data_IF_378987646354
#
_entry.id   IF_378987646354
#
_cell.length_a   1.000
_cell.length_b   1.000
_cell.length_c   1.000
_cell.angle_alpha   90.00
_cell.angle_beta   90.00
_cell.angle_gamma   90.00
#
_symmetry.space_group_name_H-M   'P 1'
#
loop_
_entity.id
_entity.type
_entity.pdbx_description
1 polymer ?
#
# COMPACT_ATOMS: atom_id res chain seq x y z
N UNK A 1 2.46 1.97 -13.85
CA UNK A 1 2.47 3.30 -14.37
C UNK A 1 1.48 3.51 -15.46
N UNK A 2 1.01 4.41 -15.66
CA UNK A 2 0.04 4.74 -16.90
C UNK A 2 0.65 5.73 -17.54
N UNK A 3 0.44 6.31 -18.62
CA UNK A 3 0.55 7.21 -19.92
C UNK A 3 -0.35 7.53 -20.44
N UNK A 4 -0.91 8.75 -20.64
CA UNK A 4 -2.11 9.74 -21.66
C UNK A 4 -1.46 9.25 -23.28
N UNK A 5 -1.59 8.78 -23.86
CA UNK A 5 -0.99 8.47 -25.43
C UNK A 5 -1.91 9.29 -26.69
N UNK A 6 -3.38 9.68 -26.06
CA UNK A 6 -4.46 10.56 -26.85
C UNK A 6 -4.02 11.37 -27.50
N UNK A 7 -3.26 12.44 -27.32
CA UNK A 7 -2.39 13.56 -28.20
C UNK A 7 -1.45 13.25 -29.04
N UNK A 8 -0.96 11.92 -29.01
CA UNK A 8 -0.02 11.53 -29.80
C UNK A 8 -0.64 10.93 -31.10
N UNK A 9 -0.88 12.41 -32.35
CA UNK A 9 -1.77 11.91 -33.35
C UNK A 9 -1.36 11.33 -34.66
N UNK A 10 0.16 11.66 -34.34
CA UNK A 10 1.24 11.58 -36.08
C UNK A 10 2.26 10.73 -35.81
N UNK A 11 2.03 9.84 -34.68
CA UNK A 11 2.79 8.65 -34.10
C UNK A 11 2.31 7.45 -34.38
N UNK A 12 2.91 6.16 -34.73
CA UNK A 12 2.10 4.70 -34.78
C UNK A 12 2.54 4.25 -33.00
N UNK A 13 1.69 4.39 -32.93
CA UNK A 13 1.14 4.25 -31.24
C UNK A 13 2.05 3.08 -30.56
N UNK A 14 2.21 1.95 -31.83
CA UNK A 14 2.76 0.41 -31.81
C UNK A 14 4.00 0.60 -31.44
N UNK A 15 4.38 0.86 -32.74
CA UNK A 15 6.11 1.33 -32.70
C UNK A 15 6.61 1.99 -31.21
N UNK A 16 6.17 3.02 -31.10
CA UNK A 16 6.53 4.11 -30.04
C UNK A 16 6.49 3.40 -28.58
N UNK A 17 5.88 2.39 -28.64
CA UNK A 17 5.39 1.73 -27.52
C UNK A 17 6.77 0.52 -27.40
N UNK A 18 6.86 0.01 -28.54
CA UNK A 18 7.76 -1.14 -28.57
C UNK A 18 9.09 -0.27 -28.22
N UNK A 19 9.60 0.93 -28.90
CA UNK A 19 10.69 1.87 -29.18
C UNK A 19 10.80 2.29 -27.16
N UNK A 20 9.91 2.22 -26.40
CA UNK A 20 10.09 2.32 -24.50
C UNK A 20 10.61 1.12 -24.26
N UNK A 21 9.58 -0.04 -24.70
CA UNK A 21 10.08 -1.05 -23.57
C UNK A 21 11.47 -1.58 -24.22
N UNK A 22 12.17 -1.36 -25.08
CA UNK A 22 13.19 -1.34 -25.85
C UNK A 22 14.25 -0.53 -24.99
N UNK A 23 14.26 0.62 -24.67
CA UNK A 23 14.71 1.37 -24.67
C UNK A 23 15.43 1.37 -22.88
N UNK A 24 14.44 0.73 -22.13
CA UNK A 24 14.19 0.41 -20.86
C UNK A 24 14.87 -1.02 -20.36
N UNK A 25 15.17 -1.93 -21.25
CA UNK A 25 15.56 -3.13 -21.62
C UNK A 25 17.31 -2.68 -21.72
N UNK A 26 17.41 -2.12 -22.59
CA UNK A 26 18.49 -1.56 -23.23
C UNK A 26 19.03 -0.94 -21.86
N UNK A 27 18.72 0.61 -21.09
CA UNK A 27 19.29 1.19 -19.98
C UNK A 27 19.16 0.45 -18.81
N UNK A 28 18.28 -0.14 -18.38
CA UNK A 28 18.03 -1.20 -16.76
C UNK A 28 18.49 -2.40 -16.64
N UNK A 29 17.68 -3.03 -18.15
CA UNK A 29 18.16 -4.23 -17.82
C UNK A 29 16.83 -5.20 -17.22
N UNK A 30 15.75 -4.22 -17.78
CA UNK A 30 14.21 -4.70 -16.60
C UNK A 30 13.52 -4.98 -17.91
N UNK A 31 12.61 -6.40 -18.01
CA UNK A 31 12.11 -6.58 -19.12
C UNK A 31 11.03 -5.84 -18.34
N UNK A 32 10.08 -5.24 -19.70
CA UNK A 32 8.62 -4.47 -19.66
C UNK A 32 7.96 -4.85 -20.73
N UNK A 33 6.68 -5.19 -20.17
CA UNK A 33 5.28 -5.53 -21.09
C UNK A 33 4.45 -4.00 -21.20
N UNK A 34 4.38 -3.77 -22.24
CA UNK A 34 3.13 -2.53 -22.53
C UNK A 34 1.61 -2.88 -22.94
N UNK A 35 0.67 -2.44 -22.31
CA UNK A 35 -0.55 -2.62 -22.69
C UNK A 35 -1.01 -1.19 -23.07
N UNK A 36 -1.83 -1.10 -24.50
CA UNK A 36 -2.68 -0.04 -24.99
C UNK A 36 -3.90 -0.41 -24.70
N UNK A 37 -4.68 0.41 -24.41
CA UNK A 37 -6.56 0.82 -24.49
C UNK A 37 -6.78 1.67 -24.50
N UNK A 38 -8.23 2.19 -24.64
CA UNK A 38 -8.97 3.11 -24.40
C UNK A 38 -9.21 3.51 -22.83
N UNK A 39 -8.78 3.02 -22.14
CA UNK A 39 -9.07 2.76 -20.62
C UNK A 39 -8.40 2.38 -19.86
N UNK A 40 -8.12 2.92 -18.37
CA UNK A 40 -7.49 2.63 -17.54
C UNK A 40 -7.43 1.00 -17.18
N UNK A 41 -8.70 0.39 -16.92
CA UNK A 41 -9.07 -0.82 -16.61
C UNK A 41 -8.78 -1.72 -17.89
N UNK A 42 -8.90 -1.38 -19.07
CA UNK A 42 -8.56 -2.47 -20.30
C UNK A 42 -7.10 -2.21 -20.77
N UNK A 43 -6.29 -1.17 -20.15
CA UNK A 43 -4.55 -1.26 -20.17
C UNK A 43 -4.18 -2.33 -19.59
N UNK A 44 -4.67 -2.62 -17.91
CA UNK A 44 -4.47 -3.56 -17.44
C UNK A 44 -4.54 -5.06 -17.70
N UNK A 45 -5.95 -5.06 -18.57
CA UNK A 45 -6.25 -6.24 -19.09
C UNK A 45 -5.09 -6.44 -20.59
N UNK A 46 -5.05 -5.92 -21.15
CA UNK A 46 -4.17 -5.79 -22.00
C UNK A 46 -2.72 -6.02 -22.02
N UNK A 47 -2.12 -5.20 -20.85
CA UNK A 47 -1.17 -5.87 -20.50
C UNK A 47 -0.88 -7.09 -19.49
N UNK A 48 -2.06 -7.62 -19.41
CA UNK A 48 -1.81 -9.36 -19.03
C UNK A 48 -2.06 -10.09 -19.91
N UNK A 49 -2.20 -9.99 -20.99
CA UNK A 49 -2.46 -10.42 -22.04
C UNK A 49 -0.98 -10.71 -22.35
N UNK A 50 -0.70 -9.19 -22.55
CA UNK A 50 0.62 -10.30 -23.26
C UNK A 50 1.88 -10.98 -22.11
N UNK A 51 1.60 -10.59 -20.48
CA UNK A 51 2.87 -11.78 -20.08
C UNK A 51 1.86 -13.28 -20.11
N UNK A 52 0.62 -13.49 -19.91
CA UNK A 52 0.30 -14.41 -20.09
C UNK A 52 0.42 -15.44 -21.10
N UNK A 53 0.69 -14.28 -22.39
CA UNK A 53 0.99 -15.23 -23.78
C UNK A 53 2.21 -14.61 -24.67
N UNK A 54 2.82 -14.48 -23.92
CA UNK A 54 4.60 -14.33 -24.43
C UNK A 54 5.22 -14.31 -26.26
N UNK A 55 4.77 -15.97 -26.56
CA UNK A 55 4.46 -16.20 -27.65
C UNK A 55 4.28 -15.86 -28.58
N UNK A 56 3.18 -15.04 -28.37
CA UNK A 56 1.75 -14.68 -29.31
C UNK A 56 1.96 -13.07 -29.78
N UNK A 57 2.81 -12.48 -28.43
CA UNK A 57 2.87 -10.84 -28.24
C UNK A 57 4.43 -10.87 -28.28
N UNK A 58 5.68 -11.68 -29.02
CA UNK A 58 6.68 -11.47 -29.07
C UNK A 58 7.66 -10.13 -28.87
N UNK A 59 7.22 -8.66 -29.33
CA UNK A 59 7.35 -7.47 -29.02
C UNK A 59 6.52 -7.18 -27.74
N UNK A 60 6.35 -7.48 -26.69
CA UNK A 60 5.58 -7.18 -25.58
C UNK A 60 4.54 -6.22 -25.49
N UNK A 61 4.16 -5.85 -26.33
CA UNK A 61 3.35 -4.50 -26.95
C UNK A 61 1.88 -5.48 -27.18
N UNK A 62 0.85 -4.71 -26.79
CA UNK A 62 -0.60 -5.09 -27.21
C UNK A 62 -1.35 -4.49 -27.36
N UNK A 63 -2.58 -3.90 -28.29
CA UNK A 63 -3.22 -2.87 -28.16
C UNK A 63 -4.73 -3.45 -28.21
N UNK A 64 -5.72 -2.85 -27.52
CA UNK A 64 -7.31 -3.27 -27.53
C UNK A 64 -8.21 -1.64 -27.91
N UNK A 65 -7.88 -1.86 -29.17
CA UNK A 65 -8.22 -0.84 -30.18
C UNK A 65 -9.21 -0.78 -30.62
N UNK A 66 -10.12 -2.43 -30.52
CA UNK A 66 -11.47 -2.92 -31.39
C UNK A 66 -12.65 -3.35 -30.21
N UNK A 67 -13.93 -2.83 -30.62
CA UNK A 67 -14.63 -3.62 -29.66
C UNK A 67 -14.78 -5.07 -29.72
N UNK A 68 -14.29 -6.38 -31.42
CA UNK A 68 -13.77 -7.62 -30.56
C UNK A 68 -12.77 -7.71 -30.43
N UNK A 69 -11.56 -7.49 -30.60
CA UNK A 69 -10.55 -7.13 -29.61
C UNK A 69 -10.92 -7.47 -27.83
N UNK A 70 -11.53 -6.22 -27.70
CA UNK A 70 -12.07 -6.21 -26.16
C UNK A 70 -13.10 -7.07 -25.96
N UNK A 71 -14.04 -7.53 -26.71
CA UNK A 71 -14.98 -8.62 -26.12
C UNK A 71 -14.02 -10.03 -26.09
N UNK A 72 -13.19 -10.24 -26.95
CA UNK A 72 -12.15 -11.54 -26.73
C UNK A 72 -11.91 -11.14 -25.49
N UNK A 73 -10.92 -10.41 -25.39
CA UNK A 73 -9.96 -10.53 -23.99
C UNK A 73 -11.43 -10.29 -22.42
N UNK A 74 -12.01 -10.05 -22.64
CA UNK A 74 -13.37 -9.85 -21.93
C UNK A 74 -13.97 -11.20 -21.45
N UNK A 75 -14.39 -12.12 -22.42
CA UNK A 75 -14.76 -13.26 -22.52
C UNK A 75 -13.48 -14.71 -21.93
N UNK A 76 -12.07 -13.93 -21.97
CA UNK A 76 -11.21 -15.03 -21.52
C UNK A 76 -10.71 -14.80 -20.02
N UNK A 77 -10.57 -13.29 -19.69
CA UNK A 77 -10.34 -12.84 -18.57
C UNK A 77 -11.07 -13.58 -17.51
N UNK A 78 -10.72 -14.24 -16.34
CA UNK A 78 -11.39 -14.50 -15.25
C UNK A 78 -11.79 -13.26 -14.24
N UNK A 79 -13.33 -13.20 -13.66
CA UNK A 79 -14.07 -12.12 -13.12
C UNK A 79 -12.57 -11.93 -11.97
N UNK A 80 -12.25 -12.80 -11.28
CA UNK A 80 -10.98 -12.25 -10.14
C UNK A 80 -9.52 -11.49 -10.69
N UNK A 81 -9.65 -11.58 -11.43
CA UNK A 81 -8.30 -11.15 -12.26
C UNK A 81 -8.42 -9.77 -13.16
N UNK A 82 -9.65 -9.09 -13.03
CA UNK A 82 -9.80 -8.00 -13.39
C UNK A 82 -9.23 -6.60 -12.18
N UNK A 83 -8.84 -5.98 -12.65
CA UNK A 83 -8.25 -4.84 -11.70
C UNK A 83 -9.52 -4.17 -10.77
N UNK A 84 -9.23 -4.17 -9.51
CA UNK A 84 -10.59 -3.52 -8.83
C UNK A 84 -11.53 -5.08 -8.04
N UNK A 85 -10.74 -5.82 -8.56
CA UNK A 85 -11.77 -7.33 -7.98
C UNK A 85 -11.18 -8.01 -7.00
N UNK A 86 -10.97 -8.21 -6.13
CA UNK A 86 -10.40 -8.98 -4.93
C UNK A 86 -11.08 -10.39 -5.13
N UNK A 87 -9.99 -11.38 -4.38
CA UNK A 87 -10.40 -12.62 -3.23
C UNK A 87 -12.30 -12.41 -3.19
N UNK A 88 -12.63 -11.70 -2.04
CA UNK A 88 -14.07 -11.80 -1.47
C UNK A 88 -15.16 -11.13 -2.30
N UNK A 89 -14.38 -10.27 -3.22
CA UNK A 89 -15.32 -9.86 -4.75
C UNK A 89 -15.66 -10.82 -5.76
N UNK A 90 -14.56 -11.69 -5.92
CA UNK A 90 -14.55 -12.74 -7.02
C UNK A 90 -15.54 -13.99 -6.35
N UNK A 91 -15.53 -14.81 -5.41
CA UNK A 91 -16.35 -15.06 -4.68
C UNK A 91 -17.67 -15.11 -4.68
N UNK A 92 -18.09 -13.69 -4.37
CA UNK A 92 -19.46 -13.34 -4.56
C UNK A 92 -20.13 -13.04 -5.77
N UNK A 93 -19.25 -12.96 -7.03
CA UNK A 93 -19.55 -12.68 -7.98
C UNK A 93 -19.88 -14.26 -9.01
N UNK A 94 -18.76 -15.40 -8.57
CA UNK A 94 -19.31 -16.61 -8.80
C UNK A 94 -20.11 -16.98 -8.42
N UNK A 95 -20.82 -16.59 -7.13
CA UNK A 95 -22.03 -17.07 -6.37
C UNK A 95 -22.98 -16.75 -7.31
N UNK A 96 -22.66 -15.65 -8.02
CA UNK A 96 -24.24 -15.43 -9.07
C UNK A 96 -24.08 -15.35 -9.98
N UNK A 97 -23.21 -16.71 -10.36
CA UNK A 97 -22.95 -16.61 -12.02
C UNK A 97 -22.17 -16.12 -13.16
N UNK A 98 -21.02 -15.16 -12.50
CA UNK A 98 -20.30 -14.16 -12.83
C UNK A 98 -18.63 -14.67 -12.47
N UNK A 99 -18.39 -15.22 -13.65
CA UNK A 99 -17.22 -15.93 -13.84
C UNK A 99 -15.74 -15.10 -14.82
N UNK A 100 -16.92 -14.74 -15.68
CA UNK A 100 -15.71 -13.83 -16.48
C UNK A 100 -15.99 -12.32 -16.74
N UNK A 101 -15.05 -11.93 -17.19
CA UNK A 101 -15.33 -10.28 -17.10
C UNK A 101 -16.55 -10.16 -18.47
N UNK A 102 -16.39 -10.87 -19.02
CA UNK A 102 -17.86 -10.42 -20.11
C UNK A 102 -18.83 -10.75 -19.28
N UNK A 103 -19.42 -12.21 -18.51
CA UNK A 103 -20.38 -11.90 -18.10
C UNK A 103 -20.55 -10.65 -16.79
N UNK A 104 -20.08 -10.39 -16.16
CA UNK A 104 -20.13 -9.43 -15.39
C UNK A 104 -20.81 -7.76 -16.25
N UNK A 105 -20.32 -7.96 -17.82
CA UNK A 105 -21.24 -6.53 -18.93
C UNK A 105 -22.58 -7.25 -19.17
N UNK A 106 -22.71 -8.29 -18.56
CA UNK A 106 -24.03 -8.82 -19.14
C UNK A 106 -25.09 -8.98 -17.86
N UNK A 107 -24.78 -8.81 -16.37
CA UNK A 107 -25.50 -7.58 -15.56
C UNK A 107 -25.89 -6.47 -15.88
N UNK A 108 -27.15 -6.11 -15.49
CA UNK A 108 -27.85 -5.01 -14.77
C UNK A 108 -26.40 -4.12 -13.81
N UNK A 109 -27.02 -2.70 -14.79
CA UNK A 109 -25.98 -1.64 -13.98
C UNK A 109 -25.86 -1.69 -12.42
N UNK A 110 -27.34 -1.49 -12.36
CA UNK A 110 -27.83 -1.72 -10.42
C UNK A 110 -27.37 -2.48 -9.76
N UNK A 111 -27.84 -4.17 -10.34
CA UNK A 111 -26.86 -5.49 -9.62
C UNK A 111 -25.42 -4.71 -9.05
N UNK A 112 -24.73 -4.24 -10.02
CA UNK A 112 -22.62 -3.99 -10.10
C UNK A 112 -23.58 -3.15 -8.95
N UNK A 113 -23.86 -1.79 -8.94
CA UNK A 113 -23.83 -1.15 -7.84
C UNK A 113 -24.09 -1.44 -6.43
N UNK A 114 -25.25 -2.39 -6.64
CA UNK A 114 -25.50 -2.95 -5.11
C UNK A 114 -24.24 -4.20 -4.48
N UNK A 115 -23.94 -4.83 -5.19
CA UNK A 115 -22.49 -4.89 -4.89
C UNK A 115 -21.10 -4.51 -4.97
N UNK A 116 -20.81 -3.23 -5.27
CA UNK A 116 -19.33 -2.78 -5.20
C UNK A 116 -19.89 -1.30 -5.82
N UNK A 117 -20.92 -0.81 -5.46
CA UNK A 117 -21.09 0.74 -5.07
C UNK A 117 -20.29 1.68 -6.63
N UNK A 118 -20.51 2.58 -6.44
CA UNK A 118 -20.18 3.85 -7.74
C UNK A 118 -18.85 3.37 -8.49
N UNK A 119 -18.15 2.81 -7.58
CA UNK A 119 -16.59 1.56 -8.18
C UNK A 119 -16.64 1.14 -9.30
N UNK A 120 -17.38 -0.07 -8.59
CA UNK A 120 -17.54 -1.18 -9.55
C UNK A 120 -19.04 -0.65 -11.09
N UNK A 121 -19.37 0.28 -11.19
CA UNK A 121 -20.50 0.81 -12.24
C UNK A 121 -19.12 1.82 -12.68
N UNK A 122 -18.15 2.40 -12.30
CA UNK A 122 -17.20 2.67 -13.04
C UNK A 122 -16.56 2.06 -13.56
N UNK A 123 -15.85 1.09 -13.03
CA UNK A 123 -15.34 -0.13 -13.40
C UNK A 123 -15.80 -1.20 -14.98
N UNK A 124 -16.83 -1.62 -14.51
CA UNK A 124 -17.92 -1.82 -15.57
C UNK A 124 -17.91 -0.99 -17.16
N UNK A 125 -17.89 0.47 -16.97
CA UNK A 125 -18.06 1.18 -18.24
C UNK A 125 -16.34 1.42 -18.41
N UNK A 126 -15.67 1.14 -17.72
CA UNK A 126 -14.44 1.23 -18.05
C UNK A 126 -13.96 -0.06 -18.88
N UNK A 127 -14.06 -1.37 -18.45
CA UNK A 127 -14.43 -2.43 -19.73
C UNK A 127 -15.53 -2.03 -20.68
N UNK A 128 -16.48 -1.69 -20.78
CA UNK A 128 -17.06 -1.18 -21.91
C UNK A 128 -16.55 -0.24 -23.26
N UNK A 129 -15.30 0.19 -22.34
CA UNK A 129 -14.32 1.25 -23.08
C UNK A 129 -14.37 2.75 -23.08
N UNK A 130 -15.32 2.91 -22.15
CA UNK A 130 -15.71 4.29 -21.77
C UNK A 130 -14.51 4.66 -20.19
N UNK A 131 -14.24 5.97 -20.66
CA UNK A 131 -13.27 6.25 -19.86
C UNK A 131 -14.15 7.14 -18.79
N UNK A 132 -13.38 6.06 -17.21
CA UNK A 132 -14.42 6.84 -16.27
C UNK A 132 -13.14 7.23 -15.00
N UNK A 133 -11.74 7.02 -15.36
CA UNK A 133 -10.73 6.80 -14.35
C UNK A 133 -9.55 7.75 -15.04
N UNK A 134 -9.66 9.19 -14.62
CA UNK A 134 -8.63 10.30 -14.91
C UNK A 134 -7.31 9.45 -14.59
N UNK A 135 -5.83 10.01 -14.86
CA UNK A 135 -4.61 10.06 -14.55
C UNK A 135 -4.46 11.04 -13.28
N UNK A 136 -4.38 10.39 -12.10
CA UNK A 136 -4.27 11.21 -10.73
C UNK A 136 -2.99 11.77 -11.04
N UNK A 137 -3.12 13.02 -10.72
CA UNK A 137 -1.81 13.89 -10.11
C UNK A 137 -1.37 13.42 -8.99
N UNK A 138 -0.18 13.17 -8.29
CA UNK A 138 0.32 12.79 -7.31
C UNK A 138 -0.39 13.57 -5.84
N UNK A 139 -1.24 12.72 -5.46
CA UNK A 139 -2.00 13.48 -4.10
C UNK A 139 -1.05 13.35 -2.91
N UNK A 140 -1.43 14.50 -1.55
CA UNK A 140 -0.72 14.50 -0.62
C UNK A 140 -1.33 13.39 0.39
N UNK A 141 -0.16 12.90 0.92
CA UNK A 141 -0.75 11.47 1.13
C UNK A 141 -1.39 11.21 2.69
N UNK A 142 -2.97 10.79 3.04
CA UNK A 142 -3.54 10.90 3.89
C UNK A 142 -3.31 10.43 5.53
N UNK A 143 -2.48 9.43 4.71
CA UNK A 143 -1.90 9.11 6.62
C UNK A 143 -0.29 8.26 6.35
N UNK A 144 0.28 8.04 7.78
CA UNK A 144 1.43 7.78 7.32
C UNK A 144 1.44 6.00 8.69
N UNK A 145 1.34 5.11 8.42
CA UNK A 145 1.75 3.74 8.96
C UNK A 145 3.44 3.03 9.10
N UNK A 146 3.34 3.29 10.32
CA UNK A 146 4.63 2.33 10.50
C UNK A 146 4.40 1.64 11.66
N UNK A 147 4.55 -0.42 10.67
CA UNK A 147 3.91 -0.89 11.03
C UNK A 147 4.39 -2.27 11.06
N UNK A 148 4.96 -3.07 11.78
CA UNK A 148 5.79 -4.74 11.32
C UNK A 148 4.98 -6.18 11.93
N UNK A 149 4.73 -7.28 11.56
CA UNK A 149 5.07 -8.41 11.81
C UNK A 149 6.11 -8.53 12.55
N UNK A 150 5.92 -8.92 13.47
CA UNK A 150 7.16 -9.95 14.14
C UNK A 150 7.90 -10.71 14.17
N UNK A 151 9.45 -11.14 14.33
CA UNK A 151 9.98 -12.30 13.68
C UNK A 151 9.17 -13.63 14.42
N UNK A 152 9.65 -13.46 16.27
CA UNK A 152 9.18 -14.41 17.00
C UNK A 152 8.24 -13.42 17.56
N UNK A 153 6.86 -14.40 17.97
CA UNK A 153 5.56 -13.57 18.68
C UNK A 153 6.05 -13.10 19.70
N UNK A 154 5.47 -12.04 20.18
CA UNK A 154 5.98 -11.51 21.73
C UNK A 154 4.82 -11.72 22.60
N UNK A 155 5.42 -11.84 23.80
CA UNK A 155 4.43 -12.01 24.69
C UNK A 155 4.57 -11.29 26.14
N UNK A 156 5.82 -10.55 26.56
CA UNK A 156 6.12 -9.50 27.22
C UNK A 156 5.52 -8.27 26.64
N UNK A 157 5.11 -7.42 27.61
CA UNK A 157 4.49 -6.23 27.38
C UNK A 157 5.48 -5.07 26.90
N UNK A 158 7.02 -5.13 27.81
CA UNK A 158 7.97 -4.11 27.58
C UNK A 158 8.41 -4.76 26.16
N UNK A 159 8.71 -5.66 25.79
CA UNK A 159 9.27 -5.80 24.33
C UNK A 159 7.58 -5.35 23.33
N UNK A 160 7.02 -5.58 23.68
CA UNK A 160 5.36 -4.97 22.27
C UNK A 160 5.86 -3.82 22.42
N UNK A 161 5.77 -2.60 24.26
CA UNK A 161 6.16 -1.26 24.39
C UNK A 161 6.71 -0.45 23.45
N UNK A 162 8.04 -1.45 23.72
CA UNK A 162 9.19 -0.45 23.06
C UNK A 162 8.83 -0.81 21.66
N UNK A 163 8.18 -1.86 21.07
CA UNK A 163 8.37 -1.87 19.73
C UNK A 163 7.43 -0.80 18.96
N UNK A 164 6.25 -0.64 19.54
CA UNK A 164 4.63 0.46 18.90
C UNK A 164 5.62 2.09 19.12
N UNK A 165 6.40 2.05 20.78
CA UNK A 165 7.05 3.53 20.53
C UNK A 165 7.88 3.97 19.56
N UNK A 166 8.43 2.97 19.34
CA UNK A 166 9.86 3.02 18.28
C UNK A 166 9.15 3.11 17.00
N UNK A 167 7.56 3.00 16.80
CA UNK A 167 6.70 3.43 15.41
C UNK A 167 6.52 4.01 15.27
N UNK A 168 5.93 4.79 16.77
CA UNK A 168 5.42 6.26 16.90
C UNK A 168 6.56 7.11 16.75
N UNK A 169 7.83 7.23 17.06
CA UNK A 169 9.25 7.50 16.70
C UNK A 169 9.03 7.85 15.03
N UNK A 170 9.25 6.81 14.79
CA UNK A 170 9.45 7.04 12.99
C UNK A 170 8.51 7.82 12.06
N UNK A 171 7.04 7.39 12.90
CA UNK A 171 5.90 8.08 12.52
C UNK A 171 6.05 9.83 12.87
N UNK A 172 6.43 10.60 13.66
CA UNK A 172 6.99 11.45 14.40
C UNK A 172 7.79 12.24 12.94
N UNK A 173 8.95 11.82 12.87
CA UNK A 173 10.18 12.13 12.29
C UNK A 173 9.92 11.82 10.49
N UNK A 174 8.68 11.08 10.24
CA UNK A 174 7.85 11.14 8.79
C UNK A 174 7.04 12.37 8.34
N UNK A 175 6.61 12.66 9.71
CA UNK A 175 5.82 13.69 9.67
C UNK A 175 6.43 14.82 9.22
N UNK A 176 8.15 15.46 10.43
CA UNK A 176 8.27 15.97 10.08
C UNK A 176 9.05 16.31 8.54
N UNK A 177 9.92 15.19 7.87
CA UNK A 177 9.84 14.92 6.42
C UNK A 177 8.76 15.34 5.72
N UNK A 178 7.61 15.86 5.97
CA UNK A 178 6.87 16.09 5.42
C UNK A 178 6.06 17.40 5.21
N UNK A 179 6.84 18.18 6.61
CA UNK A 179 6.43 19.14 6.79
C UNK A 179 5.37 19.49 6.95
N UNK A 180 4.50 18.54 8.08
CA UNK A 180 2.92 18.16 8.58
C UNK A 180 3.42 18.23 9.85
N UNK A 181 1.84 17.98 10.42
CA UNK A 181 1.74 17.62 11.91
C UNK A 181 -0.09 16.40 11.63
N UNK A 182 -0.01 16.03 12.71
CA UNK A 182 -1.14 14.78 12.68
C UNK A 182 -2.06 15.47 13.64
N UNK A 183 -3.51 15.32 13.93
CA UNK A 183 -4.44 15.17 14.87
C UNK A 183 -5.17 14.14 15.05
N UNK A 184 -4.81 12.91 14.64
CA UNK A 184 -5.08 11.88 14.74
C UNK A 184 -3.97 10.32 15.32
N UNK A 185 -4.07 9.85 16.12
CA UNK A 185 -3.14 8.55 16.24
C UNK A 185 -3.21 7.72 16.80
N UNK A 186 -3.51 6.38 15.79
CA UNK A 186 -4.22 5.06 16.24
C UNK A 186 -2.76 4.19 16.57
N UNK A 187 -3.33 3.19 17.99
CA UNK A 187 -2.00 2.12 17.92
C UNK A 187 -2.95 0.84 18.04
N UNK A 188 -2.31 -0.14 17.08
CA UNK A 188 -2.72 -1.71 17.49
C UNK A 188 -1.71 -2.56 17.52
N UNK A 189 -2.66 -3.80 18.11
CA UNK A 189 -1.82 -4.95 18.31
C UNK A 189 -2.60 -6.10 17.76
N UNK A 190 -2.10 -7.08 17.23
CA UNK A 190 -2.71 -8.40 16.95
C UNK A 190 -1.69 -9.53 16.98
N UNK A 191 -2.62 -10.54 17.40
CA UNK A 191 -1.94 -12.00 17.33
C UNK A 191 -1.95 -12.61 16.04
N UNK A 192 -1.19 -13.93 15.87
CA UNK A 192 -1.48 -14.75 14.46
C UNK A 192 -2.59 -15.89 13.99
N UNK A 193 -3.62 -14.78 13.36
CA UNK A 193 -4.78 -15.30 12.98
C UNK A 193 -4.66 -17.21 12.28
N UNK A 194 -3.79 -17.64 11.60
CA UNK A 194 -3.62 -18.82 11.54
C UNK A 194 -2.32 -19.74 12.71
N UNK A 195 -2.61 -19.22 13.75
CA UNK A 195 -2.30 -20.45 14.45
C UNK A 195 -3.26 -20.55 15.41
N UNK A 196 -4.51 -21.34 14.93
CA UNK A 196 -5.52 -22.16 15.74
C UNK A 196 -4.69 -23.00 17.20
N UNK A 197 -4.19 -23.12 17.52
CA UNK A 197 -3.31 -23.74 18.90
C UNK A 197 -3.49 -22.68 19.72
N UNK A 198 -2.95 -21.08 19.24
CA UNK A 198 -2.96 -20.42 20.54
C UNK A 198 -4.17 -19.74 20.52
N UNK A 199 -4.08 -18.85 21.69
CA UNK A 199 -5.61 -17.96 21.70
C UNK A 199 -5.36 -16.11 20.39
N UNK A 200 -6.56 -16.11 20.22
CA UNK A 200 -7.02 -14.72 19.12
C UNK A 200 -7.21 -13.59 19.63
N UNK A 201 -6.46 -12.66 19.63
CA UNK A 201 -6.58 -11.42 20.38
C UNK A 201 -6.12 -10.36 19.17
N UNK A 202 -6.91 -9.44 18.74
CA UNK A 202 -7.24 -7.81 18.10
C UNK A 202 -7.72 -7.04 18.24
N UNK A 203 -7.03 -5.79 18.74
CA UNK A 203 -7.31 -4.75 19.29
C UNK A 203 -6.46 -3.39 18.57
N UNK A 204 -7.10 -1.80 18.78
CA UNK A 204 -6.90 -0.85 18.45
C UNK A 204 -7.54 0.15 18.72
N UNK A 205 -6.64 1.09 19.01
CA UNK A 205 -7.48 2.94 19.82
C UNK A 205 -6.86 3.42 19.25
N UNK A 206 -7.52 4.67 19.51
CA UNK A 206 -7.59 6.05 18.65
C UNK A 206 -7.34 7.32 19.18
N UNK A 207 -6.86 8.27 19.49
CA UNK A 207 -7.06 9.71 20.06
C UNK A 207 -6.62 10.59 19.32
N UNK A 208 -7.47 11.20 19.44
CA UNK A 208 -7.38 12.62 18.37
C UNK A 208 -7.38 13.57 19.63
N UNK A 209 -5.93 14.37 18.82
CA UNK A 209 -5.20 15.45 19.89
C UNK A 209 -5.97 16.70 19.73
N UNK A 210 -5.79 17.41 20.69
CA UNK A 210 -6.18 18.81 20.90
C UNK A 210 -5.40 19.30 20.07
N UNK A 211 -4.55 19.50 19.97
CA UNK A 211 -3.10 20.57 19.08
C UNK A 211 -2.09 19.36 18.43
N UNK A 212 -2.89 19.50 16.82
CA UNK A 212 -1.92 19.14 15.89
C UNK A 212 -0.34 18.82 16.67
N UNK A 213 0.52 17.84 16.15
CA UNK A 213 2.04 17.33 16.64
C UNK A 213 2.74 17.05 15.62
N UNK A 214 3.48 16.79 15.47
CA UNK A 214 4.92 16.19 14.94
C UNK A 214 5.95 15.98 15.56
N UNK A 215 5.72 16.24 17.30
CA UNK A 215 6.74 15.74 18.00
C UNK A 215 7.03 14.33 18.79
N UNK A 216 8.09 14.22 18.69
CA UNK A 216 7.58 12.50 18.89
C UNK A 216 7.81 12.19 20.22
N UNK A 217 8.06 13.36 20.83
CA UNK A 217 7.99 13.37 23.01
C UNK A 217 6.15 13.10 22.64
N UNK A 218 5.61 14.31 22.38
CA UNK A 218 3.82 13.89 22.31
C UNK A 218 3.24 12.73 21.93
N UNK A 219 3.97 12.50 20.65
CA UNK A 219 3.28 11.13 19.75
C UNK A 219 3.87 9.75 20.90
N UNK A 220 4.98 9.82 21.42
CA UNK A 220 5.23 8.81 22.09
C UNK A 220 4.78 8.80 23.13
N UNK A 221 3.82 9.96 24.29
CA UNK A 221 3.73 9.54 25.22
C UNK A 221 1.71 9.18 25.09
N UNK A 222 1.48 9.54 23.64
CA UNK A 222 -0.24 9.29 23.94
C UNK A 222 0.05 7.67 22.84
N UNK A 223 0.83 7.51 22.21
CA UNK A 223 1.19 5.97 21.90
C UNK A 223 1.11 5.12 22.76
N UNK A 224 2.38 5.55 24.30
CA UNK A 224 2.10 4.50 25.27
C UNK A 224 0.84 4.66 25.84
N UNK A 225 0.33 5.22 26.16
CA UNK A 225 -1.00 5.22 26.58
C UNK A 225 -2.35 4.87 26.01
N UNK A 226 -2.16 4.93 24.71
CA UNK A 226 -2.98 3.56 23.93
C UNK A 226 -2.86 2.67 23.65
N UNK A 227 -1.39 1.94 24.06
CA UNK A 227 -0.97 0.78 24.15
C UNK A 227 -1.39 0.36 25.27
N UNK A 228 -1.18 1.11 26.80
CA UNK A 228 -1.44 0.49 27.66
C UNK A 228 -2.76 0.32 28.06
N UNK A 229 -3.76 0.69 26.87
CA UNK A 229 -5.06 0.37 27.36
C UNK A 229 -5.77 -0.18 26.18
N UNK A 230 -4.60 -1.39 25.41
CA UNK A 230 -4.87 -2.28 24.58
C UNK A 230 -4.22 -3.31 24.39
N UNK A 231 -3.81 -3.73 25.38
CA UNK A 231 -2.46 -4.80 25.58
C UNK A 231 -3.55 -5.48 26.51
N UNK A 232 -3.19 -7.19 26.28
CA UNK A 232 -3.79 -7.95 27.36
C UNK A 232 -2.69 -9.04 27.63
N UNK A 233 -2.53 -9.50 29.03
CA UNK A 233 -1.57 -10.53 28.95
C UNK A 233 -1.96 -12.09 28.54
N UNK A 234 -1.36 -13.17 28.32
CA UNK A 234 -1.45 -14.16 27.90
C UNK A 234 -1.73 -14.61 26.53
N UNK A 235 -1.58 -13.61 25.86
CA UNK A 235 -1.52 -13.26 24.06
C UNK A 235 0.21 -13.30 23.09
N UNK A 236 0.02 -13.89 22.20
CA UNK A 236 1.18 -14.01 21.70
C UNK A 236 1.36 -13.04 20.75
N UNK A 237 1.84 -11.86 20.71
CA UNK A 237 1.80 -10.32 19.95
C UNK A 237 2.25 -11.06 18.36
N UNK A 238 1.83 -10.78 17.05
CA UNK A 238 2.55 -11.30 15.87
C UNK A 238 2.89 -9.95 15.09
N UNK A 239 2.12 -8.73 15.48
CA UNK A 239 2.20 -7.33 14.70
C UNK A 239 1.59 -6.17 15.22
N UNK A 240 2.14 -5.36 15.34
CA UNK A 240 1.65 -3.96 16.24
C UNK A 240 1.68 -2.96 15.39
N UNK A 241 1.50 -1.69 15.45
CA UNK A 241 1.72 -0.58 14.29
C UNK A 241 1.07 0.64 15.10
N UNK A 242 1.92 1.94 14.78
CA UNK A 242 1.18 2.89 14.93
C UNK A 242 0.93 3.64 13.40
N UNK A 243 -0.59 4.12 13.58
CA UNK A 243 -0.91 5.20 12.93
C UNK A 243 -1.18 6.37 12.77
N UNK A 244 -0.75 7.29 11.91
CA UNK A 244 -0.52 8.61 12.23
C UNK A 244 -2.15 9.33 10.72
N UNK A 245 -2.88 10.09 10.85
CA UNK A 245 -3.41 10.84 9.88
C UNK A 245 -4.29 11.99 10.66
N UNK A 246 -5.06 12.22 9.61
CA UNK A 246 -5.51 14.07 9.59
C UNK A 246 -4.56 14.99 9.85
N UNK A 247 -3.99 14.98 8.83
CA UNK A 247 -3.03 16.03 8.70
C UNK A 247 -2.77 17.37 8.15
N UNK A 248 -2.04 18.54 8.86
CA UNK A 248 -2.23 19.84 8.80
C UNK A 248 -0.65 20.22 8.20
N UNK A 249 -0.60 21.09 7.61
CA UNK A 249 0.51 21.66 7.31
C UNK A 249 1.49 22.32 8.86
N UNK A 250 2.25 21.81 8.59
CA UNK A 250 3.57 22.82 9.77
C UNK A 250 3.09 23.99 10.30
N UNK A 251 3.37 24.69 9.65
CA UNK A 251 2.75 26.25 9.06
C UNK A 251 1.52 26.46 9.47
N UNK A 252 0.21 26.01 9.12
CA UNK A 252 -1.38 25.90 9.25
C UNK A 252 -1.68 25.46 10.27
N UNK A 253 -0.88 24.83 11.64
CA UNK A 253 -1.09 24.76 12.99
C UNK A 253 -2.55 25.60 13.35
N UNK A 254 -3.83 25.27 13.68
CA UNK A 254 -4.77 25.59 14.30
C UNK A 254 -4.78 25.06 15.83
N UNK A 255 -4.50 25.70 16.74
CA UNK A 255 -4.65 25.62 18.00
C UNK A 255 -5.58 25.75 19.00
N UNK A 256 -6.14 24.88 20.00
CA UNK A 256 -6.98 25.42 20.90
C UNK A 256 -6.61 26.47 21.75
N UNK A 257 -7.46 27.36 22.14
CA UNK A 257 -7.44 28.55 22.94
C UNK A 257 -7.52 27.84 24.40
N UNK A 258 -8.09 26.57 24.84
CA UNK A 258 -7.86 26.18 26.17
C UNK A 258 -6.94 25.28 26.66
N UNK A 259 -5.88 24.14 25.96
CA UNK A 259 -4.75 23.39 25.83
C UNK A 259 -3.48 23.82 25.36
N UNK A 260 -2.45 23.82 26.81
CA UNK A 260 -1.27 23.86 26.35
C UNK A 260 -0.63 23.16 25.15
N UNK A 261 0.26 24.38 24.20
CA UNK A 261 1.06 23.60 23.09
C UNK A 261 2.43 24.11 23.22
N UNK A 262 2.50 22.29 23.32
CA UNK A 262 4.38 21.75 23.82
C UNK A 262 4.87 22.20 22.14
N UNK A 263 3.94 22.05 21.31
CA UNK A 263 5.13 21.39 20.01
C UNK A 263 6.35 22.88 19.85
N UNK A 264 6.03 23.89 20.04
CA UNK A 264 7.06 25.00 19.78
C UNK A 264 8.08 24.86 20.43
N UNK A 265 8.29 24.42 21.67
CA UNK A 265 8.89 24.14 22.33
C UNK A 265 9.53 22.94 22.10
N UNK A 266 8.97 21.85 21.33
CA UNK A 266 9.76 20.55 20.80
C UNK A 266 10.64 20.97 19.95
N UNK A 267 9.81 21.50 19.26
CA UNK A 267 10.05 21.63 17.61
C UNK A 267 12.27 21.39 17.37
N UNK A 268 12.56 22.60 18.00
CA UNK A 268 14.39 22.63 17.75
C UNK A 268 14.88 21.49 18.23
N UNK A 269 14.21 20.74 19.47
CA UNK A 269 14.83 19.81 20.00
C UNK A 269 15.00 18.41 19.03
N UNK A 270 13.37 18.28 18.16
CA UNK A 270 13.33 17.73 17.46
C UNK A 270 14.33 17.52 16.25
N UNK A 271 14.46 18.88 15.39
CA UNK A 271 15.27 19.41 14.24
C UNK A 271 16.48 19.07 14.40
N UNK A 272 17.33 19.21 15.89
CA UNK A 272 18.60 18.96 16.48
C UNK A 272 18.88 17.11 16.07
N UNK A 273 17.98 16.81 16.92
CA UNK A 273 17.45 14.80 16.85
C UNK A 273 17.31 14.39 15.77
N UNK A 274 16.64 14.61 14.68
CA UNK A 274 16.82 14.34 13.39
C UNK A 274 17.96 14.89 12.64
N UNK A 275 18.87 16.06 12.94
CA UNK A 275 20.08 16.24 11.70
C UNK A 275 21.21 15.43 12.56
N UNK A 276 21.38 15.27 13.81
CA UNK A 276 21.84 14.21 14.27
C UNK A 276 21.72 12.57 13.85
N UNK A 277 20.51 12.33 14.00
CA UNK A 277 20.36 10.30 13.31
C UNK A 277 20.98 10.77 11.82
N UNK A 278 20.43 11.67 11.10
CA UNK A 278 20.57 11.70 9.49
C UNK A 278 22.23 11.92 9.50
N UNK A 279 23.13 12.65 10.11
CA UNK A 279 24.66 12.72 10.47
C UNK A 279 25.52 11.77 10.63
N UNK A 280 24.79 10.82 11.94
CA UNK A 280 25.96 9.89 12.39
C UNK A 280 25.17 8.80 11.96
N UNK A 281 24.28 8.25 11.52
CA UNK A 281 23.37 7.01 11.38
C UNK A 281 22.21 7.46 12.51
N UNK A 282 21.27 6.26 11.67
CA UNK A 282 19.94 6.03 12.13
C UNK A 282 19.72 5.56 14.03
N UNK A 283 18.60 6.64 14.56
CA UNK A 283 18.69 6.09 15.71
C UNK A 283 19.85 6.27 16.70
N UNK A 284 20.64 6.96 16.86
CA UNK A 284 22.10 7.06 17.42
C UNK A 284 21.48 8.46 18.83
N UNK A 285 20.60 9.12 18.64
CA UNK A 285 19.46 10.01 19.25
C UNK A 285 18.28 9.31 19.35
N UNK A 286 17.65 8.91 20.22
CA UNK A 286 16.05 8.70 20.56
C UNK A 286 15.69 8.85 21.86
N UNK A 287 14.67 9.08 21.66
CA UNK A 287 13.63 8.66 23.20
C UNK A 287 13.94 7.65 24.07
N UNK A 288 14.29 7.87 25.23
CA UNK A 288 14.55 7.24 26.44
C UNK A 288 14.03 5.92 26.18
N UNK A 289 12.73 5.22 25.64
CA UNK A 289 11.57 4.50 25.54
C UNK A 289 11.94 3.41 24.41
N UNK A 290 12.75 3.47 22.84
CA UNK A 290 13.41 3.06 22.39
C UNK A 290 14.66 2.55 22.71
N UNK A 291 14.32 0.54 22.70
CA UNK A 291 16.01 0.35 22.44
C UNK A 291 16.93 0.37 21.45
N UNK A 292 18.19 0.71 22.12
CA UNK A 292 19.37 0.94 21.44
C UNK A 292 19.85 0.09 20.57
N UNK A 293 19.11 -1.60 20.74
CA UNK A 293 19.86 -2.67 19.81
C UNK A 293 18.56 -2.35 18.43
N UNK A 294 18.87 -2.85 17.29
CA UNK A 294 18.47 -3.37 16.62
C UNK A 294 17.27 -4.45 16.32
N UNK A 295 16.19 -4.41 17.50
CA UNK A 295 15.09 -5.22 17.78
C UNK A 295 14.48 -5.88 16.17
N UNK A 296 15.14 -5.77 15.54
CA UNK A 296 14.23 -6.06 13.63
C UNK A 296 15.49 -6.55 13.04
N UNK A 297 15.17 -7.72 12.58
CA UNK A 297 15.81 -8.50 11.73
C UNK A 297 14.56 -8.68 10.53
N UNK A 298 15.17 -9.32 9.07
CA UNK A 298 14.66 -10.20 8.57
C UNK A 298 14.31 -11.75 8.87
N UNK A 299 13.29 -12.19 8.60
CA UNK A 299 13.10 -13.19 9.14
C UNK A 299 13.92 -14.10 8.51
N UNK A 300 15.21 -15.33 8.59
CA UNK A 300 15.56 -16.15 7.61
C UNK A 300 14.52 -17.05 7.13
N UNK A 301 14.69 -16.83 6.14
CA UNK A 301 13.75 -17.35 4.77
C UNK A 301 14.72 -19.09 5.45
N UNK A 302 13.42 -20.06 5.33
CA UNK A 302 14.10 -21.22 6.10
C UNK A 302 14.48 -21.80 4.19
N UNK A 303 15.44 -23.08 4.34
CA UNK A 303 16.12 -23.64 3.33
C UNK A 303 15.13 -24.22 2.43
N UNK A 304 14.47 -24.44 3.33
CA UNK A 304 13.00 -25.11 1.90
C UNK A 304 12.53 -24.15 0.91
N UNK A 305 11.99 -23.20 1.82
CA UNK A 305 11.40 -21.81 0.89
C UNK A 305 12.25 -21.08 0.26
N UNK A 306 13.52 -20.82 0.72
CA UNK A 306 14.45 -20.40 -0.20
C UNK A 306 14.87 -21.41 -1.30
N UNK A 307 14.85 -22.66 -1.23
CA UNK A 307 14.89 -23.56 -2.01
C UNK A 307 13.50 -23.38 -3.33
N UNK A 308 12.53 -23.68 -2.63
CA UNK A 308 11.10 -23.23 -3.01
C UNK A 308 10.65 -22.22 -3.76
N UNK A 309 11.74 -21.13 -3.80
CA UNK A 309 11.42 -19.81 -4.54
C UNK A 309 12.32 -19.55 -5.72
N UNK A 310 13.68 -20.67 -5.33
CA UNK A 310 14.60 -21.15 -6.68
C UNK A 310 14.49 -21.87 -7.22
N UNK A 311 13.48 -22.27 -7.39
CA UNK A 311 12.95 -23.94 -8.67
C UNK A 311 11.80 -23.35 -8.66
N UNK A 312 10.96 -22.49 -8.05
CA UNK A 312 9.45 -22.12 -8.84
C UNK A 312 9.01 -20.29 -9.16
N UNK A 313 10.42 -19.49 -8.85
CA UNK A 313 10.67 -18.48 -9.97
C UNK A 313 10.95 -18.73 -11.06
N UNK A 314 10.21 -18.27 -11.86
CA UNK A 314 10.61 -18.02 -13.92
C UNK A 314 12.18 -17.91 -13.34
N UNK A 315 12.95 -17.86 -14.55
CA UNK A 315 14.35 -17.26 -14.26
C UNK A 315 14.23 -15.49 -14.48
N UNK A 316 13.34 -15.32 -14.96
CA UNK A 316 13.11 -13.55 -15.46
C UNK A 316 12.50 -12.82 -14.06
N UNK A 317 12.01 -13.50 -13.26
CA UNK A 317 11.45 -13.30 -11.97
C UNK A 317 11.93 -12.49 -10.56
N UNK A 318 13.25 -12.24 -10.93
CA UNK A 318 14.69 -11.63 -10.11
C UNK A 318 13.87 -10.00 -9.69
N UNK A 319 12.95 -9.47 -10.10
CA UNK A 319 12.53 -7.98 -9.89
C UNK A 319 11.04 -8.24 -8.78
N UNK A 320 11.94 -8.51 -7.38
CA UNK A 320 11.30 -7.78 -6.34
C UNK A 320 10.61 -6.01 -5.95
N UNK A 321 9.92 -5.58 -6.68
CA UNK A 321 9.75 -3.91 -6.66
C UNK A 321 9.72 -3.87 -4.85
N UNK A 322 10.69 -2.90 -4.35
CA UNK A 322 10.48 -2.19 -2.91
C UNK A 322 9.55 -0.87 -3.62
#
# INVERSE_FOLDING_TARGET
MFLDLTSFKYIDTHDYCVKIKNEIQDKENIPVSIGVAPTKTLCKVANRIVKDFPEKFNEGVYILDSPEKIEKALKWLNIGDVWGIGRKLSAKMNDSGVYKAWDLLQKPEMWVRQIMGIHGVRMMNELKGIRQLELDAPSPKKSIAVTRSFMQMLTKKDEVRERVETFGMYCSERLRKQNTCCKMVTVFVQTNRFRKDLPEYRNAKTQILSNPTNSSILIGRVVNELFESIFEDGFHYKKAGVIVNDFVPEDQRLISLFEEDEQNQHLPVMKVMDAMNKKYGKDKVRLGSMSGQNTWGRAQISPEYEAFLKNNTLPEANFRFH
#
